data_IF_681875670608
#
_entry.id   IF_681875670608
#
_cell.length_a   1.000
_cell.length_b   1.000
_cell.length_c   1.000
_cell.angle_alpha   90.00
_cell.angle_beta   90.00
_cell.angle_gamma   90.00
#
_symmetry.space_group_name_H-M   'P 1'
#
loop_
_entity.id
_entity.type
_entity.pdbx_description
1 polymer ?
#
# COMPACT_ATOMS: atom_id res chain seq x y z
N UNK A 1 6.83 -9.59 16.95
CA UNK A 1 6.03 -10.32 18.42
C UNK A 1 5.13 -9.62 18.88
N UNK A 2 4.94 -8.22 18.08
CA UNK A 2 3.98 -7.09 18.79
C UNK A 2 2.54 -7.20 18.35
N UNK A 3 1.95 -7.83 17.59
CA UNK A 3 1.34 -7.16 17.42
C UNK A 3 -0.30 -8.92 17.68
N UNK A 4 0.03 -9.41 17.92
CA UNK A 4 -0.28 -10.54 18.31
C UNK A 4 -0.49 -11.15 19.58
N UNK A 5 0.13 -10.36 20.14
CA UNK A 5 0.91 -10.56 21.49
C UNK A 5 -0.16 -9.19 22.31
N UNK A 6 -0.35 -8.23 21.54
CA UNK A 6 -1.19 -7.06 22.08
C UNK A 6 -3.00 -7.50 21.90
N UNK A 7 -2.96 -8.01 20.94
CA UNK A 7 -4.36 -8.67 20.63
C UNK A 7 -4.76 -9.84 22.16
N UNK A 8 -3.80 -10.69 22.33
CA UNK A 8 -4.00 -11.77 23.42
C UNK A 8 -4.34 -10.60 24.57
N UNK A 9 -3.43 -9.90 24.86
CA UNK A 9 -3.57 -9.06 26.12
C UNK A 9 -4.85 -8.52 26.13
N UNK A 10 -5.21 -7.74 25.31
CA UNK A 10 -6.43 -6.96 25.14
C UNK A 10 -7.90 -7.78 25.25
N UNK A 11 -7.71 -8.95 24.37
CA UNK A 11 -8.88 -9.91 25.09
C UNK A 11 -8.95 -10.62 26.38
N UNK A 12 -7.41 -10.41 26.96
CA UNK A 12 -7.16 -11.46 28.34
C UNK A 12 -7.99 -10.72 29.36
N UNK A 13 -7.75 -9.09 28.84
CA UNK A 13 -8.14 -7.57 29.72
C UNK A 13 -10.04 -7.60 29.91
N UNK A 14 -10.31 -8.01 28.59
CA UNK A 14 -11.47 -7.93 28.82
C UNK A 14 -12.92 -9.27 29.27
N UNK A 15 -12.17 -10.12 28.92
CA UNK A 15 -13.16 -11.30 29.42
C UNK A 15 -12.99 -11.58 30.95
N UNK A 16 -11.73 -10.89 31.83
CA UNK A 16 -11.98 -11.00 33.07
C UNK A 16 -11.70 -12.68 33.86
N UNK A 17 -11.22 -13.31 33.08
CA UNK A 17 -10.26 -15.14 32.62
C UNK A 17 -9.18 -14.99 31.92
N UNK A 18 -8.87 -16.11 32.03
CA UNK A 18 -7.95 -17.36 31.42
C UNK A 18 -8.40 -17.32 30.29
N UNK A 19 -9.31 -17.13 29.16
CA UNK A 19 -9.92 -17.81 28.02
C UNK A 19 -8.43 -17.32 27.25
N UNK A 20 -7.77 -18.37 26.62
CA UNK A 20 -6.80 -18.43 25.78
C UNK A 20 -7.81 -18.39 24.38
N UNK A 21 -7.13 -17.40 23.30
CA UNK A 21 -7.50 -17.80 22.18
C UNK A 21 -7.45 -18.54 21.35
N UNK A 22 -8.72 -19.13 20.98
CA UNK A 22 -8.41 -20.46 20.21
C UNK A 22 -7.92 -20.88 19.26
N UNK A 23 -7.89 -21.95 18.78
CA UNK A 23 -6.91 -22.14 17.61
C UNK A 23 -7.38 -21.16 16.42
N UNK A 24 -6.38 -21.18 15.63
CA UNK A 24 -6.79 -20.05 14.58
C UNK A 24 -5.01 -20.28 13.80
N UNK A 25 -5.79 -20.23 12.06
CA UNK A 25 -4.23 -20.15 11.42
C UNK A 25 -4.57 -18.54 10.74
N UNK A 26 -3.48 -18.48 10.85
CA UNK A 26 -2.72 -16.83 10.19
C UNK A 26 -2.23 -17.13 9.10
N UNK A 27 -2.36 -16.32 7.70
CA UNK A 27 -1.54 -16.73 6.24
C UNK A 27 -1.90 -15.64 5.90
N UNK A 28 -0.68 -14.58 5.82
CA UNK A 28 -0.63 -13.62 5.12
C UNK A 28 0.73 -13.40 3.87
N UNK A 29 -0.14 -13.33 2.38
CA UNK A 29 0.80 -13.58 0.79
C UNK A 29 1.48 -12.53 0.82
N UNK A 30 2.01 -11.27 1.52
CA UNK A 30 2.88 -10.07 1.66
C UNK A 30 3.89 -10.70 2.22
N UNK A 31 5.32 -10.69 1.27
CA UNK A 31 6.57 -10.45 1.70
C UNK A 31 7.05 -9.67 2.87
N UNK A 32 7.26 -9.52 4.12
CA UNK A 32 7.31 -8.31 4.86
C UNK A 32 9.19 -8.35 5.10
N UNK A 33 10.15 -7.37 4.46
CA UNK A 33 11.02 -6.86 4.99
C UNK A 33 10.85 -5.68 5.68
N UNK A 34 11.89 -6.09 7.02
CA UNK A 34 11.49 -4.69 8.33
C UNK A 34 13.17 -4.71 9.07
N UNK A 35 12.94 -3.44 9.13
CA UNK A 35 14.48 -2.79 10.23
C UNK A 35 14.86 -2.25 9.02
N UNK A 36 16.17 -1.37 9.45
CA UNK A 36 16.80 -0.27 9.01
C UNK A 36 16.97 -0.67 7.48
N UNK A 37 17.33 -1.54 7.06
CA UNK A 37 17.65 -2.09 5.61
C UNK A 37 16.84 -2.87 5.35
N UNK A 38 15.37 -2.25 5.02
CA UNK A 38 14.43 -3.28 4.52
C UNK A 38 14.43 -2.69 3.36
N UNK A 39 15.11 -1.62 2.91
CA UNK A 39 15.26 -1.19 1.67
C UNK A 39 15.44 -2.40 0.47
N UNK A 40 17.07 -3.19 1.63
CA UNK A 40 17.46 -4.01 0.39
C UNK A 40 16.48 -5.32 0.01
N UNK A 41 15.38 -5.68 0.63
CA UNK A 41 14.39 -5.90 -0.20
C UNK A 41 13.97 -5.91 -1.44
N UNK A 42 13.84 -4.73 -1.75
CA UNK A 42 14.00 -4.10 -3.34
C UNK A 42 14.76 -5.18 -4.01
N UNK A 43 15.78 -5.01 -3.77
CA UNK A 43 17.54 -6.02 -4.62
C UNK A 43 16.70 -7.71 -4.81
N UNK A 44 15.89 -8.16 -3.88
CA UNK A 44 15.65 -9.48 -3.95
C UNK A 44 13.97 -9.62 -5.01
N UNK A 45 13.39 -8.53 -5.01
CA UNK A 45 11.75 -8.77 -5.20
C UNK A 45 12.34 -7.85 -6.65
N UNK A 46 13.24 -6.81 -6.58
CA UNK A 46 12.74 -6.32 -8.43
C UNK A 46 13.20 -7.61 -9.24
N UNK A 47 14.45 -8.07 -9.00
CA UNK A 47 14.97 -9.30 -10.39
C UNK A 47 13.37 -9.45 -10.93
N UNK A 48 12.65 -10.02 -10.39
CA UNK A 48 11.07 -11.21 -10.45
C UNK A 48 10.14 -10.73 -11.23
N UNK A 49 10.36 -8.76 -11.39
CA UNK A 49 9.76 -7.83 -12.16
C UNK A 49 10.14 -7.53 -13.03
N UNK A 50 9.24 -7.04 -14.25
CA UNK A 50 9.43 -6.54 -15.69
C UNK A 50 10.39 -5.55 -15.57
N UNK A 51 10.27 -4.58 -16.06
CA UNK A 51 11.28 -3.68 -16.59
C UNK A 51 10.85 -2.53 -16.36
N UNK A 52 9.65 -2.16 -16.47
CA UNK A 52 8.84 -0.86 -15.97
C UNK A 52 8.04 -0.75 -14.85
N UNK A 53 8.99 0.31 -13.67
CA UNK A 53 8.20 0.19 -12.92
C UNK A 53 7.30 2.21 -12.88
N UNK A 54 6.10 1.78 -12.51
CA UNK A 54 5.53 2.72 -11.83
C UNK A 54 5.70 3.22 -10.34
N UNK A 55 6.06 4.31 -10.01
CA UNK A 55 6.73 4.77 -8.89
C UNK A 55 5.78 5.34 -8.17
N UNK A 56 4.34 5.46 -7.66
CA UNK A 56 3.62 5.99 -6.70
C UNK A 56 4.08 6.92 -5.64
N UNK A 57 3.83 7.86 -5.34
CA UNK A 57 3.98 8.71 -4.32
C UNK A 57 3.26 9.82 -4.10
N UNK A 58 2.98 10.42 -2.76
CA UNK A 58 2.15 11.68 -2.46
C UNK A 58 3.16 12.58 -2.70
N UNK A 59 2.75 14.04 -1.77
CA UNK A 59 3.36 15.25 -2.03
C UNK A 59 4.43 15.66 -2.38
N UNK A 60 5.42 14.66 -1.87
CA UNK A 60 7.18 15.05 -2.01
C UNK A 60 7.95 15.17 -0.52
N UNK A 61 7.30 14.52 0.08
CA UNK A 61 7.66 14.62 1.70
C UNK A 61 8.66 14.06 1.52
N UNK A 62 8.60 12.14 0.54
CA UNK A 62 9.99 11.21 0.14
C UNK A 62 10.89 11.93 0.09
N UNK A 63 11.07 13.52 -0.92
CA UNK A 63 12.19 14.31 -1.43
C UNK A 63 12.64 14.75 -0.53
N UNK A 64 11.68 15.20 0.05
CA UNK A 64 12.66 16.41 1.50
C UNK A 64 13.55 15.36 2.01
N UNK A 65 12.72 14.12 2.80
CA UNK A 65 13.81 13.32 3.63
C UNK A 65 14.39 12.02 3.13
N UNK A 66 15.04 12.30 2.16
CA UNK A 66 15.80 11.49 1.16
C UNK A 66 14.96 10.55 0.81
N UNK A 67 13.96 9.59 0.86
CA UNK A 67 13.83 7.87 0.92
C UNK A 67 13.68 8.55 -0.57
N UNK A 68 13.16 9.19 -1.42
CA UNK A 68 13.14 9.01 -2.65
C UNK A 68 13.95 8.70 -3.86
N UNK A 69 15.62 9.37 -3.28
CA UNK A 69 16.62 8.98 -3.68
C UNK A 69 17.53 7.97 -3.68
N UNK A 70 16.68 7.28 -2.13
CA UNK A 70 17.31 5.95 -2.04
C UNK A 70 16.86 4.86 -2.78
N UNK A 71 15.47 5.09 -2.94
CA UNK A 71 14.67 4.27 -3.84
C UNK A 71 15.08 4.11 -5.24
N UNK A 72 14.88 5.42 -5.95
CA UNK A 72 15.77 5.77 -7.30
C UNK A 72 16.85 5.08 -7.87
N UNK A 73 17.79 5.02 -6.75
CA UNK A 73 19.01 4.63 -6.53
C UNK A 73 19.39 3.11 -6.81
N UNK A 74 18.41 2.10 -5.86
CA UNK A 74 18.29 0.82 -5.70
C UNK A 74 17.18 0.16 -7.49
N UNK A 75 16.36 1.09 -7.80
CA UNK A 75 15.91 0.96 -8.91
C UNK A 75 16.36 0.63 -10.04
N UNK A 76 17.29 1.70 -10.12
CA UNK A 76 18.41 2.13 -11.02
C UNK A 76 19.62 0.90 -11.22
N UNK A 77 20.08 0.83 -9.88
CA UNK A 77 20.83 0.00 -9.64
C UNK A 77 20.64 -1.83 -10.60
N UNK A 78 19.18 -1.80 -10.39
CA UNK A 78 18.49 -2.98 -10.71
C UNK A 78 17.85 -3.21 -12.28
N UNK A 79 18.24 -1.92 -13.20
CA UNK A 79 18.23 -1.92 -14.63
C UNK A 79 17.09 -1.72 -14.64
N UNK A 80 15.84 -1.13 -13.92
CA UNK A 80 14.79 -0.73 -13.80
C UNK A 80 14.37 0.56 -14.61
N UNK A 81 13.26 0.90 -15.66
CA UNK A 81 13.06 2.14 -16.07
C UNK A 81 11.98 2.77 -15.42
N UNK A 82 11.61 3.81 -14.51
CA UNK A 82 11.09 4.62 -13.41
C UNK A 82 10.31 5.42 -14.54
N UNK A 83 9.11 5.27 -13.96
CA UNK A 83 7.76 6.48 -14.93
C UNK A 83 7.16 7.00 -13.41
N UNK A 84 7.01 7.69 -12.95
CA UNK A 84 6.43 8.64 -12.09
C UNK A 84 5.21 8.99 -12.03
N UNK A 85 4.28 8.91 -10.60
CA UNK A 85 2.63 9.02 -10.27
C UNK A 85 2.88 9.70 -9.23
N UNK A 86 3.16 11.18 -9.30
CA UNK A 86 3.01 11.62 -8.06
C UNK A 86 1.72 12.50 -7.73
N UNK A 87 1.83 13.08 -6.50
CA UNK A 87 0.82 13.85 -6.19
C UNK A 87 -0.61 12.73 -5.77
N UNK A 88 -0.22 12.18 -5.47
CA UNK A 88 -1.62 11.17 -4.33
C UNK A 88 -1.81 11.87 -2.91
N UNK A 89 -2.73 12.30 -2.95
CA UNK A 89 -3.51 13.13 -2.12
C UNK A 89 -3.44 12.08 -1.06
N UNK A 90 -3.93 12.56 0.71
CA UNK A 90 -5.16 12.12 1.69
C UNK A 90 -6.28 11.88 1.31
N UNK A 91 -6.78 10.46 1.24
CA UNK A 91 -7.85 10.33 0.44
C UNK A 91 -7.71 10.42 -1.05
N UNK A 92 -7.22 9.33 -1.49
CA UNK A 92 -6.97 9.74 -2.95
C UNK A 92 -8.18 9.60 -3.67
N UNK A 93 -8.86 10.44 -4.63
CA UNK A 93 -9.72 10.56 -5.78
C UNK A 93 -9.73 9.29 -7.31
N UNK A 94 -10.95 9.66 -7.26
CA UNK A 94 -11.49 8.79 -8.48
C UNK A 94 -10.53 9.17 -9.82
N UNK A 95 -10.43 10.92 -9.82
CA UNK A 95 -9.84 11.36 -11.02
C UNK A 95 -8.41 11.13 -10.88
N UNK A 96 -8.19 11.12 -9.64
CA UNK A 96 -6.51 11.02 -9.35
C UNK A 96 -6.30 9.10 -10.14
N UNK A 97 -7.08 8.61 -9.54
CA UNK A 97 -7.30 6.97 -10.10
C UNK A 97 -7.31 6.69 -11.54
N UNK A 98 -7.90 8.20 -12.45
CA UNK A 98 -8.15 8.18 -14.31
C UNK A 98 -6.82 8.77 -14.72
N UNK A 99 -6.09 9.31 -14.10
CA UNK A 99 -4.76 9.78 -14.44
C UNK A 99 -3.83 8.89 -14.45
N UNK A 100 -3.85 8.09 -13.08
CA UNK A 100 -2.83 7.23 -12.83
C UNK A 100 -2.64 5.66 -13.77
N UNK A 101 -4.49 5.43 -14.45
CA UNK A 101 -4.46 4.11 -15.45
C UNK A 101 -3.92 4.28 -16.72
N UNK A 102 -3.98 5.99 -16.99
CA UNK A 102 -3.68 6.84 -18.27
C UNK A 102 -1.95 6.62 -17.82
N UNK A 103 -1.58 6.80 -16.79
CA UNK A 103 0.66 6.83 -17.11
C UNK A 103 0.83 5.37 -17.16
N UNK A 104 0.12 4.60 -16.15
CA UNK A 104 0.19 3.07 -16.17
C UNK A 104 0.45 2.27 -17.84
N UNK A 105 -1.00 2.94 -18.10
CA UNK A 105 -0.75 2.25 -19.25
C UNK A 105 0.44 2.58 -20.69
N UNK A 106 0.38 4.26 -20.85
CA UNK A 106 1.59 4.63 -21.55
C UNK A 106 3.16 4.50 -21.17
N UNK A 107 3.30 3.84 -19.71
CA UNK A 107 4.07 3.28 -19.52
C UNK A 107 4.79 1.43 -19.68
N UNK A 108 3.41 1.11 -19.89
CA UNK A 108 3.48 -0.32 -19.72
C UNK A 108 4.00 -1.44 -18.46
N UNK A 109 3.83 -0.70 -17.65
CA UNK A 109 3.79 -0.63 -16.07
C UNK A 109 3.83 -2.43 -15.92
N UNK A 110 4.78 -2.76 -15.51
CA UNK A 110 5.28 -4.66 -14.62
C UNK A 110 5.01 -4.52 -13.37
N UNK A 111 5.20 -3.36 -12.58
CA UNK A 111 5.11 -3.43 -10.89
C UNK A 111 4.95 -2.15 -10.51
N UNK A 112 4.03 -1.70 -10.08
CA UNK A 112 3.63 -0.37 -9.43
C UNK A 112 4.05 -0.40 -7.80
N UNK A 113 5.43 0.52 -7.69
CA UNK A 113 5.95 0.94 -6.53
C UNK A 113 5.81 1.76 -5.84
N UNK A 114 4.66 1.79 -4.92
CA UNK A 114 3.91 3.04 -3.84
C UNK A 114 5.24 2.85 -2.92
N UNK A 115 5.70 4.38 -2.54
CA UNK A 115 6.27 5.25 -1.39
C UNK A 115 5.43 5.89 -0.70
N UNK A 116 5.09 5.75 0.27
CA UNK A 116 4.00 6.22 1.53
C UNK A 116 3.50 5.66 2.18
N UNK A 117 2.58 6.29 2.73
CA UNK A 117 1.26 5.94 3.94
C UNK A 117 0.62 5.09 3.43
N UNK A 118 -0.68 4.94 4.05
CA UNK A 118 -2.00 4.02 3.89
C UNK A 118 -2.64 4.39 2.39
N UNK A 119 -2.40 5.73 2.40
CA UNK A 119 -3.69 6.33 0.87
C UNK A 119 -2.52 6.16 -0.38
N UNK A 120 -1.48 5.83 -0.04
CA UNK A 120 -0.83 5.66 -1.66
C UNK A 120 -0.34 4.14 -1.87
N UNK A 121 -0.43 3.66 -0.65
CA UNK A 121 -0.74 1.94 -0.60
C UNK A 121 -2.46 1.60 -1.43
N UNK A 122 -3.45 2.33 -1.01
CA UNK A 122 -4.67 2.11 -0.98
C UNK A 122 -4.58 2.46 -2.94
N UNK A 123 -4.24 3.79 -2.80
CA UNK A 123 -4.18 4.27 -4.56
C UNK A 123 -3.61 3.16 -5.46
N UNK A 124 -2.59 2.75 -5.24
CA UNK A 124 -1.68 1.63 -5.61
C UNK A 124 -2.61 0.59 -5.95
N UNK A 125 -3.28 0.25 -5.48
CA UNK A 125 -3.75 -0.86 -5.37
C UNK A 125 -4.87 -1.05 -5.89
N UNK A 126 -5.70 0.33 -5.74
CA UNK A 126 -6.66 0.34 -6.82
C UNK A 126 -6.39 0.43 -8.31
N UNK A 127 -4.99 1.32 -8.62
CA UNK A 127 -4.53 1.35 -9.70
C UNK A 127 -4.45 0.18 -10.58
N UNK A 128 -3.54 -0.32 -9.70
CA UNK A 128 -3.36 -2.19 -10.14
C UNK A 128 -4.90 -2.84 -10.40
N UNK A 129 -5.67 -2.97 -9.80
CA UNK A 129 -6.75 -3.70 -10.44
C UNK A 129 -7.45 -3.03 -11.76
N UNK A 130 -7.54 -1.43 -11.48
CA UNK A 130 -7.79 -0.93 -13.02
C UNK A 130 -7.33 -0.75 -14.13
N UNK A 131 -5.78 -0.83 -14.01
CA UNK A 131 -5.07 -0.68 -15.48
C UNK A 131 -5.55 -1.54 -16.25
N UNK A 132 -6.02 -2.92 -16.65
CA UNK A 132 -6.60 -3.67 -17.16
C UNK A 132 -7.81 -3.71 -17.50
N UNK A 133 -8.65 -3.14 -16.25
CA UNK A 133 -10.59 -3.13 -16.73
C UNK A 133 -10.89 -2.60 -17.74
N UNK A 134 -12.13 -3.31 -18.08
CA UNK A 134 -12.37 -2.67 -19.77
C UNK A 134 -13.72 -2.32 -19.39
N UNK A 135 -13.95 -2.22 -17.72
CA UNK A 135 -15.09 -0.74 -17.53
C UNK A 135 -14.74 0.12 -16.45
N UNK A 136 -15.78 0.78 -16.47
CA UNK A 136 -15.03 2.11 -15.76
C UNK A 136 -15.22 1.41 -13.93
N UNK A 137 -13.50 1.78 -13.47
CA UNK A 137 -12.82 0.98 -12.60
C UNK A 137 -13.96 1.21 -11.45
N UNK A 138 -14.32 2.52 -11.07
CA UNK A 138 -15.08 3.11 -9.88
C UNK A 138 -16.30 2.35 -9.46
N UNK A 139 -17.17 2.34 -10.51
CA UNK A 139 -18.71 1.48 -10.70
C UNK A 139 -18.38 0.30 -10.69
N UNK A 140 -17.34 -0.19 -11.38
CA UNK A 140 -17.34 -2.27 -10.97
C UNK A 140 -16.48 -2.21 -9.47
N UNK A 141 -15.52 -1.82 -9.01
CA UNK A 141 -14.90 -1.94 -7.97
C UNK A 141 -15.48 -0.93 -6.48
N UNK A 142 -15.95 -0.17 -6.57
CA UNK A 142 -16.50 1.07 -5.75
C UNK A 142 -18.17 0.93 -5.18
N UNK A 143 -18.51 0.80 -6.32
CA UNK A 143 -20.39 0.75 -6.38
C UNK A 143 -21.11 -0.65 -6.11
N UNK A 144 -20.41 -1.55 -6.84
CA UNK A 144 -20.53 -2.87 -7.51
C UNK A 144 -19.94 -4.20 -6.36
N UNK A 145 -19.05 -3.56 -6.20
CA UNK A 145 -18.20 -4.19 -5.43
C UNK A 145 -17.26 -5.68 -6.26
N UNK A 146 -17.34 -5.61 -7.26
CA UNK A 146 -17.33 -6.73 -8.09
C UNK A 146 -15.48 -7.23 -7.83
N UNK A 147 -14.83 -8.24 -7.64
CA UNK A 147 -13.09 -9.10 -7.97
C UNK A 147 -12.85 -9.16 -9.09
N UNK A 148 -11.46 -8.61 -9.05
CA UNK A 148 -10.77 -8.22 -10.59
C UNK A 148 -11.19 -9.24 -11.60
N UNK A 149 -11.54 -9.44 -12.94
CA UNK A 149 -11.65 -10.28 -13.98
C UNK A 149 -10.54 -9.85 -14.81
N UNK A 150 -9.64 -9.47 -14.70
CA UNK A 150 -8.29 -8.77 -15.43
C UNK A 150 -7.16 -9.22 -14.72
N UNK A 151 -6.22 -8.88 -15.59
CA UNK A 151 -4.88 -9.22 -14.85
C UNK A 151 -4.57 -7.87 -14.22
N UNK A 152 -3.45 -8.28 -13.11
CA UNK A 152 -3.54 -7.44 -11.82
C UNK A 152 -1.99 -6.58 -12.17
N UNK A 153 -2.09 -5.71 -12.48
CA UNK A 153 0.36 -5.47 -12.14
C UNK A 153 0.19 -5.53 -10.38
N UNK A 154 1.15 -6.30 -10.45
CA UNK A 154 1.91 -6.51 -8.94
C UNK A 154 2.42 -4.93 -8.39
N UNK A 155 1.64 -5.03 -6.69
CA UNK A 155 1.90 -3.91 -6.21
C UNK A 155 3.72 -4.50 -5.23
N UNK A 156 4.19 -3.47 -4.57
CA UNK A 156 5.01 -3.20 -4.05
C UNK A 156 4.88 -1.83 -3.13
N UNK A 157 5.38 -2.35 -2.16
CA UNK A 157 5.22 -1.02 -1.11
C UNK A 157 6.75 -0.73 -0.34
N UNK A 158 7.03 0.19 -0.04
CA UNK A 158 7.89 1.16 0.88
C UNK A 158 7.34 1.77 1.52
N UNK A 159 7.00 1.81 3.37
CA UNK A 159 6.27 1.99 3.68
C UNK A 159 6.91 3.62 4.75
N UNK A 160 5.93 4.53 4.34
CA UNK A 160 6.48 5.88 5.49
C UNK A 160 5.69 6.11 6.57
N UNK A 161 4.47 5.49 6.73
CA UNK A 161 4.03 6.37 7.87
C UNK A 161 3.30 5.16 7.57
N UNK A 162 3.00 4.32 9.22
CA UNK A 162 2.09 3.24 9.33
C UNK A 162 0.76 3.47 10.14
N UNK A 163 -0.27 2.28 10.07
CA UNK A 163 -1.42 2.95 10.57
C UNK A 163 -2.58 1.83 10.48
N UNK A 164 -2.84 2.04 8.80
CA UNK A 164 -3.73 1.02 8.08
C UNK A 164 -3.63 -0.20 8.07
N UNK A 165 -2.30 -0.72 7.85
CA UNK A 165 -2.18 -2.30 7.35
C UNK A 165 -2.25 -2.23 6.41
N UNK A 166 -2.36 -0.89 5.64
CA UNK A 166 -2.63 -1.33 3.97
C UNK A 166 -1.36 -1.58 2.49
N UNK A 167 -0.29 -2.03 3.46
CA UNK A 167 1.28 -2.34 3.14
C UNK A 167 1.13 -3.98 2.66
N UNK A 168 0.28 -4.78 3.75
CA UNK A 168 -0.10 -5.72 3.77
C UNK A 168 -1.65 -6.34 4.03
N UNK A 169 -2.51 -5.54 3.64
CA UNK A 169 -3.74 -6.30 3.65
C UNK A 169 -4.30 -6.16 1.45
N UNK A 170 -5.52 -6.16 1.39
CA UNK A 170 -6.23 -6.22 -0.26
C UNK A 170 -7.35 -4.73 0.33
N UNK A 171 -6.74 -4.01 0.99
CA UNK A 171 -8.34 -3.12 1.04
C UNK A 171 -7.75 -1.70 0.45
N UNK A 172 -8.67 -1.09 -0.30
CA UNK A 172 -8.23 -0.08 -0.79
C UNK A 172 -9.73 1.07 -0.86
N UNK A 173 -9.32 2.11 -0.60
CA UNK A 173 -10.41 3.35 0.02
C UNK A 173 -9.68 4.75 -1.22
N UNK A 174 -10.70 4.51 -2.00
CA UNK A 174 -11.19 6.04 -2.73
C UNK A 174 -12.39 7.04 -2.75
N UNK A 175 -11.95 8.07 -2.75
CA UNK A 175 -13.45 9.41 -2.84
C UNK A 175 -13.70 9.27 -4.35
N UNK A 176 -15.17 9.88 -4.01
CA UNK A 176 -15.76 10.60 -5.77
C UNK A 176 -16.74 11.71 -4.90
N UNK A 177 -15.52 12.88 -5.46
CA UNK A 177 -16.18 14.19 -4.57
C UNK A 177 -17.50 14.76 -5.54
N UNK A 178 -17.42 14.17 -6.69
CA UNK A 178 -18.96 14.47 -7.49
C UNK A 178 -19.84 13.62 -7.14
N UNK A 179 -20.02 12.59 -6.40
CA UNK A 179 -21.21 11.72 -5.74
C UNK A 179 -20.93 12.00 -4.42
N UNK A 180 -19.57 12.42 -3.67
CA UNK A 180 -19.75 12.84 -2.08
C UNK A 180 -19.73 11.36 -1.46
N UNK A 181 -18.78 10.41 -1.99
CA UNK A 181 -19.07 9.09 -2.01
C UNK A 181 -17.02 8.98 -1.41
N UNK A 182 -16.86 8.07 -0.40
CA UNK A 182 -15.79 8.12 0.22
C UNK A 182 -16.04 6.10 0.54
N UNK A 183 -15.60 5.00 -0.41
CA UNK A 183 -15.63 3.49 -0.54
C UNK A 183 -14.62 2.97 -0.10
N UNK A 184 -14.62 2.00 0.60
CA UNK A 184 -13.34 1.03 0.28
C UNK A 184 -14.21 -0.18 -0.27
N UNK A 185 -13.08 -0.89 -0.70
CA UNK A 185 -12.82 -2.36 -0.99
C UNK A 185 -12.06 -3.10 -0.77
N UNK A 186 -12.41 -4.40 -0.09
CA UNK A 186 -11.46 -5.16 0.30
C UNK A 186 -11.49 -6.98 -0.55
N UNK A 187 -10.28 -6.45 -1.22
CA UNK A 187 -10.15 -6.92 -2.07
C UNK A 187 -9.46 -8.77 -2.31
N UNK A 188 -10.13 -9.65 -2.70
CA UNK A 188 -8.82 -11.05 -2.68
C UNK A 188 -7.79 -10.77 -2.74
N UNK A 189 -6.75 -12.32 -2.06
CA UNK A 189 -5.35 -12.26 -2.00
C UNK A 189 -4.42 -11.69 -3.00
N UNK A 190 -5.24 -11.98 -3.92
CA UNK A 190 -4.75 -11.29 -5.54
C UNK A 190 -3.97 -10.23 -5.82
N UNK A 191 -4.70 -9.13 -4.74
CA UNK A 191 -4.09 -7.71 -4.97
C UNK A 191 -3.48 -7.22 -3.79
N UNK A 192 -2.91 -8.27 -2.81
CA UNK A 192 -2.40 -7.83 -1.38
C UNK A 192 -1.10 -7.51 -2.15
N UNK A 193 -0.43 -6.10 -1.72
CA UNK A 193 1.18 -6.25 -2.44
C UNK A 193 2.06 -7.33 -2.34
N UNK A 194 2.89 -7.07 -3.53
CA UNK A 194 3.58 -8.90 -3.40
C UNK A 194 5.09 -8.79 -2.40
N UNK A 195 5.46 -7.50 -1.77
CA UNK A 195 6.30 -7.43 -0.90
C UNK A 195 5.95 -5.60 -0.05
N UNK A 196 6.38 -5.72 0.94
CA UNK A 196 6.90 -4.72 1.43
C UNK A 196 7.71 -4.10 2.67
N UNK A 197 8.40 -3.20 2.14
CA UNK A 197 9.46 -2.83 2.96
C UNK A 197 9.61 -1.61 4.20
N UNK A 198 9.50 -1.95 5.12
CA UNK A 198 8.68 -1.10 6.59
C UNK A 198 10.46 -0.93 7.40
N UNK A 199 10.75 0.42 7.27
CA UNK A 199 11.80 0.86 7.84
C UNK A 199 10.85 1.38 9.13
N UNK A 200 11.64 0.95 10.55
CA UNK A 200 10.92 2.52 11.62
C UNK A 200 11.13 3.60 11.35
N UNK A 201 12.48 3.70 10.94
CA UNK A 201 13.20 4.94 10.84
C UNK A 201 12.37 6.16 10.30
N UNK A 202 11.60 5.75 9.13
CA UNK A 202 10.68 6.67 8.43
C UNK A 202 10.07 7.18 8.57
N UNK A 203 9.48 6.55 9.88
CA UNK A 203 8.07 7.37 10.40
C UNK A 203 8.22 8.51 11.71
N UNK A 204 9.99 8.48 11.90
CA UNK A 204 10.37 9.25 13.02
C UNK A 204 10.40 10.57 12.66
N UNK A 205 9.80 11.37 10.90
CA UNK A 205 9.40 13.02 10.67
C UNK A 205 7.76 12.93 11.61
N UNK A 206 7.00 11.63 11.72
CA UNK A 206 5.94 12.38 11.93
C UNK A 206 5.94 13.35 13.86
N UNK A 207 5.15 14.19 13.54
CA UNK A 207 4.80 15.01 14.75
C UNK A 207 4.36 13.94 15.92
N UNK A 208 4.70 14.19 17.35
CA UNK A 208 3.76 13.27 18.04
C UNK A 208 2.37 13.34 18.11
N UNK A 209 1.70 14.29 17.63
CA UNK A 209 0.38 14.42 17.98
C UNK A 209 -0.20 13.59 16.49
N UNK A 210 0.52 13.26 15.15
CA UNK A 210 0.36 12.03 14.32
C UNK A 210 0.51 10.46 15.05
N UNK A 211 1.45 10.42 15.67
CA UNK A 211 1.77 8.88 16.28
C UNK A 211 0.69 8.72 17.55
N UNK A 212 0.32 10.13 18.41
CA UNK A 212 -0.73 9.89 18.87
C UNK A 212 -2.33 9.38 18.46
N UNK A 213 -2.45 9.79 16.99
CA UNK A 213 -3.37 9.88 16.09
C UNK A 213 -3.49 8.38 15.54
N UNK A 214 -2.99 7.92 15.38
CA UNK A 214 -2.65 6.82 14.84
C UNK A 214 -2.94 5.99 16.03
N UNK A 215 -2.10 6.15 17.25
CA UNK A 215 -2.60 5.22 18.36
C UNK A 215 -3.86 4.66 18.69
N UNK A 216 -4.57 5.76 18.58
CA UNK A 216 -6.31 6.45 19.13
C UNK A 216 -7.21 5.42 18.18
N UNK A 217 -7.11 5.18 16.32
CA UNK A 217 -7.31 4.49 15.45
C UNK A 217 -7.01 3.33 14.89
N UNK A 218 -5.85 2.51 15.95
CA UNK A 218 -5.16 1.44 15.94
C UNK A 218 -5.28 0.13 17.20
N UNK A 219 -6.47 1.18 18.24
CA UNK A 219 -6.82 0.11 19.27
C UNK A 219 -8.29 -0.20 19.19
#
# INVERSE_FOLDING_TARGET
MGAACAVAEWYALQSGGTEMIGNFTYCNPTKIYFGRDALEGLNKELPKCGKNVLLVYGGGSIKKNGIYDKVIAVLKANGKNVFEDAGVMPNPTVEKLYEGISRAKKANADLILAVGGGSVCDYAKALSVSVHCSEDPWDKYYIRFEEPDCEIIPVGCVLTMVGTGSEMNGGSVITNHAQKLKIGHVFGESVFPKFSCLNPEYTFTGSCEDIRHMLRWGA
#
